data_IF_706921426193
#
_entry.id   IF_706921426193
#
_cell.length_a   1.000
_cell.length_b   1.000
_cell.length_c   1.000
_cell.angle_alpha   90.00
_cell.angle_beta   90.00
_cell.angle_gamma   90.00
#
_symmetry.space_group_name_H-M   'P 1'
#
loop_
_entity.id
_entity.type
_entity.pdbx_description
1 polymer ?
#
# COMPACT_ATOMS: atom_id res chain seq x y z
N UNK A 1 10.07 13.30 -17.74
CA UNK A 1 10.73 14.25 -16.30
C UNK A 1 9.20 14.81 -15.93
N UNK A 2 9.01 14.05 -14.45
CA UNK A 2 7.77 14.56 -13.68
C UNK A 2 7.99 16.23 -13.09
N UNK A 3 7.29 16.52 -13.50
CA UNK A 3 7.25 18.58 -12.50
C UNK A 3 6.87 18.30 -11.28
N UNK A 4 7.33 19.27 -11.07
CA UNK A 4 7.86 19.75 -9.45
C UNK A 4 5.94 19.96 -8.74
N UNK A 5 5.08 20.44 -9.62
CA UNK A 5 3.51 20.36 -9.77
C UNK A 5 3.22 18.97 -9.50
N UNK A 6 3.46 17.89 -10.19
CA UNK A 6 3.32 16.74 -10.36
C UNK A 6 3.55 15.97 -9.49
N UNK A 7 5.25 16.07 -9.49
CA UNK A 7 5.27 15.72 -8.32
C UNK A 7 4.72 16.02 -6.57
N UNK A 8 4.86 17.06 -6.01
CA UNK A 8 3.63 17.57 -4.87
C UNK A 8 2.60 16.55 -4.96
N UNK A 9 1.67 16.86 -6.15
CA UNK A 9 0.49 16.14 -6.18
C UNK A 9 0.40 15.09 -5.68
N UNK A 10 1.25 13.96 -6.43
CA UNK A 10 1.66 12.83 -6.22
C UNK A 10 1.98 12.11 -4.76
N UNK A 11 2.53 12.90 -4.05
CA UNK A 11 2.92 13.18 -3.33
C UNK A 11 2.00 12.89 -2.10
N UNK A 12 1.27 13.85 -2.39
CA UNK A 12 0.01 14.32 -1.20
C UNK A 12 -0.88 13.14 -1.75
N UNK A 13 -1.45 12.66 -2.84
CA UNK A 13 -2.46 11.38 -3.42
C UNK A 13 -1.85 10.07 -2.54
N UNK A 14 -0.36 10.05 -2.48
CA UNK A 14 -0.28 8.87 -2.14
C UNK A 14 -0.60 8.57 -1.02
N UNK A 15 -0.13 10.07 0.28
CA UNK A 15 0.01 9.89 1.55
C UNK A 15 -1.83 9.79 1.77
N UNK A 16 -2.27 10.49 1.13
CA UNK A 16 -4.32 9.92 1.38
C UNK A 16 -4.78 8.43 0.91
N UNK A 17 -3.99 8.03 0.10
CA UNK A 17 -4.46 6.48 -0.67
C UNK A 17 -3.75 5.85 0.50
N UNK A 18 -2.58 5.90 1.07
CA UNK A 18 -2.20 4.83 2.92
C UNK A 18 -2.91 4.98 3.66
N UNK A 19 -3.20 6.24 4.14
CA UNK A 19 -4.11 6.60 5.06
C UNK A 19 -5.33 6.04 5.22
N UNK A 20 -6.03 5.70 3.48
CA UNK A 20 -7.45 5.27 3.35
C UNK A 20 -7.41 3.82 2.99
N UNK A 21 -6.10 3.26 2.96
CA UNK A 21 -5.54 1.79 2.83
C UNK A 21 -5.50 1.25 4.75
N UNK A 22 -5.10 2.36 5.62
CA UNK A 22 -5.15 2.43 6.91
C UNK A 22 -6.21 1.97 7.26
N UNK A 23 -7.96 3.06 7.16
CA UNK A 23 -8.78 3.17 7.82
C UNK A 23 -9.58 1.41 7.19
N UNK A 24 -9.44 1.07 6.07
CA UNK A 24 -9.77 -0.10 5.48
C UNK A 24 -9.33 -0.92 6.62
N UNK A 25 -8.01 -1.50 6.44
CA UNK A 25 -7.19 -2.21 7.29
C UNK A 25 -7.89 -2.57 8.81
N UNK A 26 -8.50 -1.13 9.21
CA UNK A 26 -8.98 -1.23 10.65
C UNK A 26 -10.56 -1.60 10.69
N UNK A 27 -11.16 -1.37 9.45
CA UNK A 27 -12.79 -1.48 9.02
C UNK A 27 -13.07 -3.03 9.04
N UNK A 28 -12.01 -3.11 7.80
CA UNK A 28 -12.45 -4.83 7.61
C UNK A 28 -12.68 -6.04 9.20
N UNK A 29 -11.44 -5.53 10.60
CA UNK A 29 -11.49 -5.88 11.48
C UNK A 29 -13.32 -6.25 12.04
N UNK A 30 -14.19 -5.10 11.79
CA UNK A 30 -15.59 -5.09 12.16
C UNK A 30 -16.61 -6.31 11.54
N UNK A 31 -15.69 -6.48 10.27
CA UNK A 31 -16.50 -7.57 9.34
C UNK A 31 -15.46 -9.54 9.81
N UNK A 32 -15.12 -9.57 10.65
CA UNK A 32 -13.99 -10.88 10.64
C UNK A 32 -13.13 -11.24 10.28
N UNK A 33 -12.10 -9.90 9.28
CA UNK A 33 -10.96 -10.34 9.01
C UNK A 33 -9.77 -10.04 9.68
N UNK A 34 -9.08 -10.33 9.26
CA UNK A 34 -7.42 -10.11 10.33
C UNK A 34 -7.30 -8.34 9.94
N UNK A 35 -7.08 -7.53 11.47
CA UNK A 35 -6.29 -5.87 10.88
C UNK A 35 -5.10 -6.16 10.70
N UNK A 36 -4.85 -5.40 9.82
CA UNK A 36 -3.02 -5.24 9.11
C UNK A 36 -2.86 -4.13 9.48
N UNK A 37 -2.11 -3.81 10.45
CA UNK A 37 -1.72 -2.61 11.08
C UNK A 37 -0.19 -2.47 10.52
N UNK A 38 -0.15 -2.11 9.44
CA UNK A 38 1.60 -1.82 8.70
C UNK A 38 2.79 -1.01 9.66
N UNK A 39 1.80 0.14 9.80
CA UNK A 39 2.84 1.31 10.68
C UNK A 39 3.38 0.51 11.99
N UNK A 40 2.67 -0.22 12.62
CA UNK A 40 2.77 -1.35 14.05
C UNK A 40 3.39 -2.50 13.43
N UNK A 41 3.59 -2.64 12.53
CA UNK A 41 4.41 -4.10 12.26
C UNK A 41 6.00 -3.64 11.32
N UNK A 42 6.22 -2.19 10.85
CA UNK A 42 7.23 -1.90 10.73
C UNK A 42 8.10 -1.31 12.10
N UNK A 43 7.27 -0.90 12.92
CA UNK A 43 7.92 -0.40 14.07
C UNK A 43 8.27 -1.36 14.86
N UNK A 44 7.65 -2.62 15.02
CA UNK A 44 8.14 -3.83 15.79
C UNK A 44 9.51 -4.11 14.74
N UNK A 45 9.60 -4.62 13.35
CA UNK A 45 10.60 -4.85 12.65
C UNK A 45 11.64 -3.91 13.20
N UNK A 46 11.91 -3.02 13.19
CA UNK A 46 13.03 -1.60 13.34
C UNK A 46 13.14 -1.58 14.80
N UNK A 47 12.41 -1.90 15.92
CA UNK A 47 13.00 -2.46 16.99
C UNK A 47 13.78 -4.08 17.13
N UNK A 48 12.89 -4.79 16.07
CA UNK A 48 13.61 -6.25 16.63
C UNK A 48 15.15 -6.08 16.44
N UNK A 49 15.68 -5.03 15.54
CA UNK A 49 16.94 -4.86 14.58
C UNK A 49 17.76 -4.48 15.72
N UNK A 50 17.20 -3.66 16.73
CA UNK A 50 18.15 -2.82 17.87
C UNK A 50 18.12 -3.80 19.10
N UNK A 51 16.93 -4.74 19.26
CA UNK A 51 16.79 -5.25 20.45
C UNK A 51 16.60 -4.84 21.70
N UNK A 52 15.60 -3.19 21.51
CA UNK A 52 15.57 -2.64 22.46
C UNK A 52 14.69 -1.09 21.83
N UNK A 53 13.21 -0.56 22.68
CA UNK A 53 12.60 0.39 21.79
C UNK A 53 13.12 1.45 22.00
N UNK A 54 13.91 1.83 20.38
CA UNK A 54 14.37 2.84 19.94
C UNK A 54 13.48 3.65 19.07
N UNK A 55 12.37 3.02 18.66
CA UNK A 55 11.64 3.54 17.49
C UNK A 55 10.32 3.56 18.30
N UNK A 56 9.72 4.76 18.33
CA UNK A 56 7.91 4.55 18.48
C UNK A 56 7.12 4.61 17.31
N UNK A 57 5.94 4.24 17.79
CA UNK A 57 4.49 4.26 16.35
C UNK A 57 5.01 4.68 15.18
N UNK A 58 5.19 6.50 15.78
CA UNK A 58 5.34 7.84 14.35
C UNK A 58 6.32 7.00 13.29
N UNK A 59 7.37 6.43 13.68
CA UNK A 59 8.44 5.89 12.38
C UNK A 59 7.92 4.90 11.69
N UNK A 60 6.91 4.08 12.41
CA UNK A 60 6.58 2.93 11.56
C UNK A 60 5.09 3.16 10.92
N UNK A 61 4.54 4.35 11.54
CA UNK A 61 3.14 5.10 10.70
C UNK A 61 4.03 5.84 9.25
N UNK A 62 5.34 6.53 9.61
CA UNK A 62 5.90 7.42 8.67
C UNK A 62 6.29 6.38 7.49
N UNK A 63 7.29 5.33 7.65
CA UNK A 63 7.83 4.96 7.10
C UNK A 63 6.78 4.35 5.96
N UNK A 64 5.70 3.45 6.75
CA UNK A 64 4.64 2.93 6.01
C UNK A 64 3.97 3.75 4.84
N UNK A 65 3.61 5.25 5.68
CA UNK A 65 3.19 6.20 4.77
C UNK A 65 4.25 6.91 3.72
N UNK A 66 5.48 6.45 3.78
CA UNK A 66 6.63 7.34 2.82
C UNK A 66 6.70 5.82 1.90
N UNK A 67 6.19 4.72 1.63
CA UNK A 67 6.25 3.40 1.02
C UNK A 67 4.76 4.17 0.37
N UNK A 68 3.74 3.98 0.78
CA UNK A 68 2.60 4.55 0.30
C UNK A 68 3.16 5.76 -1.00
N UNK A 69 3.58 6.95 -0.74
CA UNK A 69 3.99 7.68 -1.50
C UNK A 69 4.69 7.46 -2.70
N UNK A 70 6.18 5.92 -2.35
CA UNK A 70 6.68 5.69 -3.21
C UNK A 70 5.99 4.74 -4.19
N UNK A 71 4.70 4.19 -3.61
CA UNK A 71 3.87 3.21 -4.95
C UNK A 71 3.29 4.48 -5.44
N UNK A 72 2.82 5.78 -5.41
CA UNK A 72 1.98 6.39 -6.12
C UNK A 72 2.92 7.26 -7.04
N UNK A 73 4.20 7.44 -6.33
CA UNK A 73 5.50 7.64 -7.64
C UNK A 73 5.47 6.74 -8.69
N UNK A 74 5.75 5.72 -8.14
CA UNK A 74 6.13 4.56 -9.23
C UNK A 74 4.66 4.28 -10.32
N UNK A 75 3.41 4.35 -9.94
CA UNK A 75 2.39 4.64 -10.62
C UNK A 75 2.48 5.80 -12.01
N UNK A 76 2.82 7.00 -11.43
CA UNK A 76 2.96 8.21 -12.43
C UNK A 76 4.18 7.77 -12.99
N UNK A 77 5.29 7.72 -13.15
CA UNK A 77 6.70 6.49 -13.67
C UNK A 77 6.14 5.86 -14.85
N UNK A 78 5.47 4.69 -14.07
CA UNK A 78 6.14 4.24 -14.83
C UNK A 78 4.53 2.61 -15.80
N UNK A 79 3.44 3.62 -14.52
CA UNK A 79 2.28 2.71 -14.80
C UNK A 79 1.09 3.55 -15.91
N UNK A 80 0.97 4.31 -15.19
CA UNK A 80 0.25 5.75 -15.82
C UNK A 80 -0.19 5.59 -17.24
N UNK A 81 0.31 5.46 -18.14
CA UNK A 81 0.33 5.75 -19.33
C UNK A 81 0.37 4.41 -20.26
N UNK A 82 0.76 3.36 -19.60
CA UNK A 82 1.01 1.62 -19.73
C UNK A 82 0.02 0.82 -19.44
N UNK A 83 -0.96 1.23 -18.66
CA UNK A 83 -2.06 0.59 -18.29
C UNK A 83 -3.12 0.92 -18.65
N UNK A 84 -3.68 0.71 -19.48
CA UNK A 84 -5.39 1.08 -20.50
C UNK A 84 -6.90 1.34 -19.40
N UNK A 85 -7.51 2.22 -19.72
CA UNK A 85 -8.33 2.21 -18.66
C UNK A 85 -8.87 3.77 -18.61
N UNK A 86 -10.09 3.55 -17.38
CA UNK A 86 -10.32 4.85 -16.91
C UNK A 86 -9.48 4.30 -15.34
N UNK A 87 -10.18 5.72 -14.74
CA UNK A 87 -9.39 5.52 -12.92
C UNK A 87 -9.64 4.33 -12.54
N UNK A 88 -11.08 4.43 -12.13
CA UNK A 88 -11.66 2.87 -11.31
C UNK A 88 -10.41 1.75 -12.05
N UNK A 89 -10.45 1.55 -13.10
CA UNK A 89 -10.15 0.03 -13.78
C UNK A 89 -8.99 0.13 -13.19
N UNK A 90 -8.08 1.56 -13.61
CA UNK A 90 -6.70 1.56 -13.59
C UNK A 90 -6.32 0.96 -11.71
N UNK A 91 -7.28 2.04 -11.26
CA UNK A 91 -6.80 1.71 -9.48
C UNK A 91 -7.17 0.35 -9.25
N UNK A 92 -8.03 -0.46 -9.77
CA UNK A 92 -8.06 -1.81 -9.50
C UNK A 92 -7.36 -2.68 -9.99
N UNK A 93 -6.47 -2.74 -11.64
CA UNK A 93 -5.70 -3.13 -11.54
C UNK A 93 -4.32 -3.08 -11.24
N UNK A 94 -4.13 -1.77 -10.41
CA UNK A 94 -2.98 -1.22 -9.63
C UNK A 94 -3.20 -1.90 -8.49
N UNK A 95 -3.80 -2.07 -7.52
CA UNK A 95 -4.04 -2.93 -6.41
C UNK A 95 -4.15 -4.15 -6.23
N UNK A 96 -4.47 -4.56 -7.86
CA UNK A 96 -4.28 -6.04 -7.47
C UNK A 96 -2.67 -6.39 -7.90
N UNK A 97 -1.88 -5.38 -8.65
CA UNK A 97 -0.34 -5.75 -9.02
C UNK A 97 0.26 -5.72 -7.29
N UNK A 98 0.15 -4.65 -6.78
CA UNK A 98 0.63 -4.46 -5.55
C UNK A 98 0.39 -5.86 -4.72
N UNK A 99 -0.66 -5.74 -4.39
CA UNK A 99 -1.37 -6.94 -3.45
C UNK A 99 -0.92 -8.05 -3.90
N UNK A 100 -0.39 -8.42 -5.35
CA UNK A 100 0.58 -9.26 -5.12
C UNK A 100 1.94 -9.19 -5.30
N UNK A 101 2.94 -8.18 -5.24
CA UNK A 101 4.11 -7.91 -4.92
C UNK A 101 4.01 -7.37 -3.55
N UNK A 102 2.96 -7.29 -2.70
CA UNK A 102 3.10 -7.67 -1.30
C UNK A 102 3.04 -8.67 -0.92
N UNK A 103 2.17 -9.77 -1.17
CA UNK A 103 2.19 -10.94 -0.70
C UNK A 103 3.60 -11.97 -0.98
N UNK A 104 3.86 -11.79 -2.49
CA UNK A 104 4.85 -12.45 -3.26
C UNK A 104 6.52 -12.30 -2.67
N UNK A 105 6.60 -10.59 -2.61
CA UNK A 105 7.83 -9.97 -1.86
C UNK A 105 8.17 -9.33 -0.92
N UNK A 106 7.06 -8.43 -0.47
CA UNK A 106 7.27 -7.35 0.45
C UNK A 106 7.05 -8.08 2.19
N UNK A 107 5.59 -8.55 2.04
CA UNK A 107 5.64 -9.13 3.19
C UNK A 107 6.36 -10.58 3.93
N UNK A 108 6.75 -11.36 2.79
CA UNK A 108 7.79 -12.50 3.17
C UNK A 108 9.45 -11.59 3.59
N UNK A 109 9.63 -10.84 3.23
CA UNK A 109 10.66 -9.80 3.39
C UNK A 109 10.65 -9.06 4.34
N UNK A 110 9.81 -8.36 4.95
CA UNK A 110 9.00 -7.71 6.18
C UNK A 110 9.18 -8.46 7.44
N UNK A 111 8.22 -9.16 7.08
CA UNK A 111 8.40 -10.75 8.40
C UNK A 111 9.67 -10.84 8.63
N UNK A 112 10.36 -11.48 7.88
CA UNK A 112 11.56 -12.02 8.04
C UNK A 112 12.66 -11.25 9.07
N UNK A 113 12.85 -9.97 8.37
CA UNK A 113 13.38 -8.70 9.27
C UNK A 113 12.84 -8.59 10.55
N UNK A 114 11.81 -9.13 10.99
CA UNK A 114 11.64 -9.20 12.30
C UNK A 114 11.17 -10.07 13.02
N UNK A 115 12.29 -11.07 12.33
CA UNK A 115 12.40 -12.60 12.86
C UNK A 115 10.95 -13.28 12.93
N UNK A 116 10.26 -13.42 12.29
CA UNK A 116 8.94 -14.36 11.97
C UNK A 116 8.68 -14.54 10.39
N UNK A 117 8.24 -16.08 10.20
CA UNK A 117 7.73 -16.41 8.72
C UNK A 117 6.33 -16.17 8.23
N UNK A 118 6.06 -15.91 7.49
CA UNK A 118 4.65 -15.71 6.91
C UNK A 118 5.09 -16.30 5.60
N UNK A 119 5.92 -16.94 4.75
CA UNK A 119 5.60 -17.29 3.73
C UNK A 119 5.33 -17.14 3.03
N UNK A 120 5.65 -17.30 1.47
CA UNK A 120 5.10 -17.00 0.10
C UNK A 120 3.28 -16.83 0.21
N UNK A 121 2.69 -16.00 0.29
CA UNK A 121 1.23 -15.44 0.65
C UNK A 121 0.53 -15.67 1.43
N UNK A 122 1.33 -15.73 2.41
CA UNK A 122 0.95 -16.03 4.22
C UNK A 122 1.04 -17.54 4.42
N UNK A 123 1.37 -18.43 3.42
CA UNK A 123 1.48 -19.87 3.42
C UNK A 123 1.34 -20.99 4.67
N UNK A 124 2.27 -19.90 5.49
CA UNK A 124 2.92 -20.66 6.81
C UNK A 124 2.22 -19.94 8.13
N UNK A 125 0.93 -19.02 7.99
CA UNK A 125 0.60 -18.46 9.09
C UNK A 125 -0.66 -19.13 8.93
N UNK A 126 -1.80 -19.25 10.02
CA UNK A 126 -2.72 -20.26 10.56
C UNK A 126 -4.29 -19.53 9.90
N UNK A 127 -4.26 -18.48 9.20
CA UNK A 127 -5.30 -18.13 8.64
C UNK A 127 -4.74 -17.75 7.13
N UNK A 128 -4.01 -18.54 6.28
CA UNK A 128 -3.30 -17.67 4.82
C UNK A 128 -4.61 -17.01 4.06
N UNK A 129 -5.71 -17.50 3.48
CA UNK A 129 -7.06 -16.96 3.41
C UNK A 129 -7.57 -15.44 3.71
N UNK A 130 -7.51 -15.38 5.13
CA UNK A 130 -8.33 -14.29 5.69
C UNK A 130 -7.12 -13.56 5.42
N UNK A 131 -5.79 -13.91 5.78
CA UNK A 131 -4.70 -12.26 5.53
C UNK A 131 -4.60 -11.85 4.22
N UNK A 132 -4.92 -12.69 3.32
CA UNK A 132 -4.36 -12.77 1.81
C UNK A 132 -5.77 -11.72 1.50
N UNK A 133 -6.97 -12.00 1.94
CA UNK A 133 -8.15 -11.46 1.55
C UNK A 133 -8.33 -9.78 1.89
N UNK A 134 -8.11 -9.87 3.84
CA UNK A 134 -7.99 -8.61 3.81
C UNK A 134 -6.75 -7.65 3.26
N UNK A 135 -5.24 -8.25 2.77
CA UNK A 135 -4.24 -7.86 2.47
C UNK A 135 -4.77 -7.03 1.18
N UNK A 136 -5.54 -7.87 0.10
CA UNK A 136 -6.30 -7.94 -0.98
C UNK A 136 -7.17 -6.70 -1.00
N UNK A 137 -7.99 -6.58 0.02
CA UNK A 137 -8.97 -5.46 -0.03
C UNK A 137 -8.22 -3.93 0.40
N UNK A 138 -7.44 -4.08 1.40
CA UNK A 138 -6.66 -3.04 1.40
C UNK A 138 -5.87 -2.64 0.58
N UNK A 139 -5.17 -2.95 -0.24
CA UNK A 139 -4.27 -2.90 -1.65
C UNK A 139 -5.70 -2.38 -2.61
N UNK A 140 -6.77 -2.95 -2.90
CA UNK A 140 -7.68 -2.50 -4.03
C UNK A 140 -8.24 -0.99 -3.50
N UNK A 141 -8.66 -0.97 -2.27
CA UNK A 141 -8.58 0.63 -1.72
C UNK A 141 -7.83 1.43 -2.22
N UNK A 142 -6.17 0.94 -1.52
CA UNK A 142 -5.64 1.83 -2.08
C UNK A 142 -5.50 2.62 -3.81
N UNK A 143 -5.31 1.54 -4.20
CA UNK A 143 -5.11 1.62 -5.76
C UNK A 143 -6.78 2.58 -6.49
N UNK A 144 -7.47 2.44 -5.82
CA UNK A 144 -8.71 3.13 -6.04
C UNK A 144 -8.64 4.47 -5.90
N UNK A 145 -8.32 4.96 -4.71
CA UNK A 145 -8.30 6.48 -3.90
C UNK A 145 -7.35 6.66 -4.51
N UNK A 146 -6.00 5.95 -4.83
CA UNK A 146 -4.54 6.98 -5.45
C UNK A 146 -5.18 7.40 -6.54
N UNK A 147 -6.07 6.60 -7.45
CA UNK A 147 -6.28 6.77 -9.20
C UNK A 147 -7.24 8.34 -9.13
N UNK A 148 -8.31 8.08 -7.85
CA UNK A 148 -9.23 9.13 -7.66
C UNK A 148 -8.65 10.46 -7.76
N UNK A 149 -7.45 10.33 -6.69
CA UNK A 149 -7.04 11.51 -6.22
C UNK A 149 -6.02 12.13 -7.40
N UNK A 150 -5.49 11.37 -8.25
CA UNK A 150 -4.66 11.70 -9.11
C UNK A 150 -5.66 12.59 -9.96
N UNK A 151 -6.54 11.60 -10.47
CA UNK A 151 -7.98 12.38 -11.32
C UNK A 151 -7.78 14.04 -11.16
N UNK A 152 -8.29 13.94 -9.46
CA UNK A 152 -9.03 15.18 -8.94
C UNK A 152 -8.03 16.36 -8.94
N UNK A 153 -6.85 15.73 -8.70
CA UNK A 153 -5.23 16.56 -8.67
C UNK A 153 -5.09 17.03 -10.16
N UNK A 154 -5.34 16.47 -11.33
CA UNK A 154 -5.40 17.00 -12.56
C UNK A 154 -3.83 16.33 -13.02
N UNK A 155 -3.24 15.24 -12.60
CA UNK A 155 -2.28 14.59 -13.25
C UNK A 155 -2.88 14.00 -13.76
N UNK A 156 -2.05 14.61 -15.48
CA UNK A 156 -2.78 13.92 -16.97
C UNK A 156 -2.13 12.69 -17.04
N UNK A 157 -2.90 12.14 -17.94
CA UNK A 157 -2.94 10.33 -18.20
C UNK A 157 -3.98 9.01 -17.76
N UNK A 158 -5.00 10.13 -16.86
CA UNK A 158 -5.67 9.20 -16.86
C UNK A 158 -7.45 9.32 -16.97
N UNK A 159 -7.22 10.31 -18.39
CA UNK A 159 -8.89 10.73 -18.36
C UNK A 159 -8.94 10.12 -19.84
N UNK A 160 -8.14 8.82 -20.64
CA UNK A 160 -8.60 7.85 -21.44
C UNK A 160 -9.78 7.50 -21.93
N UNK A 161 -11.22 8.00 -21.55
CA UNK A 161 -12.79 7.40 -21.56
C UNK A 161 -13.63 8.48 -21.13
N UNK A 162 -13.78 9.74 -21.58
CA UNK A 162 -15.05 10.65 -21.54
C UNK A 162 -15.60 9.67 -23.26
#
# INVERSE_FOLDING_TARGET
MISSDTFIRTVICGFIATFFMTIISFLQGGIGLPVIDVGHILKESFNYVHGTPVYSIFWGNLAYNIVGILLALIWVVFFQERIPGNWLIQGLIYGIIISFAAGLVISPLAMQSAGETVGIFYSETWIPGRILLAGFIMHLGYGIVLMFCLKYAGVRGLSTAE
#
